data_IF_134185224654
#
_entry.id   IF_134185224654
#
_cell.length_a   1.000
_cell.length_b   1.000
_cell.length_c   1.000
_cell.angle_alpha   90.00
_cell.angle_beta   90.00
_cell.angle_gamma   90.00
#
_symmetry.space_group_name_H-M   'P 1'
#
loop_
_entity.id
_entity.type
_entity.pdbx_description
1 polymer ?
#
# COMPACT_ATOMS: atom_id res chain seq x y z
N UNK A 1 50.94 2.70 50.37
CA UNK A 1 50.69 1.35 51.65
C UNK A 1 50.39 0.56 51.29
N UNK A 2 50.78 -0.56 51.27
CA UNK A 2 50.53 -1.98 51.71
C UNK A 2 49.61 -2.43 50.90
N UNK A 3 49.91 -3.63 49.95
CA UNK A 3 50.09 -5.52 50.48
C UNK A 3 48.79 -5.86 50.21
N UNK A 4 48.77 -7.13 49.67
CA UNK A 4 49.60 -8.32 49.11
C UNK A 4 48.47 -9.62 48.74
N UNK A 5 49.07 -10.02 47.96
CA UNK A 5 49.52 -11.65 48.03
C UNK A 5 48.14 -12.38 47.66
N UNK A 6 48.25 -13.04 46.87
CA UNK A 6 48.86 -14.55 46.46
C UNK A 6 48.07 -15.86 47.35
N UNK A 7 47.72 -16.81 46.57
CA UNK A 7 48.10 -18.30 46.90
C UNK A 7 46.77 -18.79 45.34
N UNK A 8 46.82 -19.28 44.96
CA UNK A 8 47.21 -20.85 44.27
C UNK A 8 46.29 -21.91 44.78
N UNK A 9 46.05 -22.42 43.71
CA UNK A 9 45.04 -23.56 44.18
C UNK A 9 45.17 -24.45 43.29
N UNK A 10 46.01 -25.24 42.62
CA UNK A 10 45.85 -26.06 41.26
C UNK A 10 44.83 -27.73 42.33
N UNK A 11 43.89 -27.44 41.37
CA UNK A 11 42.99 -28.85 41.40
C UNK A 11 42.88 -29.56 39.88
N UNK A 12 43.75 -30.54 39.71
CA UNK A 12 43.55 -31.75 39.34
C UNK A 12 41.99 -32.13 38.04
N UNK A 13 42.87 -31.95 36.65
CA UNK A 13 42.56 -32.82 36.20
C UNK A 13 41.62 -34.06 36.30
N UNK A 14 40.19 -34.22 36.35
CA UNK A 14 39.56 -35.59 36.54
C UNK A 14 39.40 -35.79 35.16
N UNK A 15 39.45 -36.02 34.41
CA UNK A 15 39.80 -36.83 33.13
C UNK A 15 38.51 -37.87 33.02
N UNK A 16 37.37 -37.94 33.33
CA UNK A 16 36.01 -38.91 33.06
C UNK A 16 36.29 -39.79 31.73
N UNK A 17 36.94 -40.57 31.72
CA UNK A 17 36.73 -41.88 30.71
C UNK A 17 35.45 -42.43 30.76
N UNK A 18 34.33 -41.74 30.03
CA UNK A 18 33.05 -42.51 30.08
C UNK A 18 33.13 -43.54 28.87
N UNK A 19 33.24 -44.69 30.29
CA UNK A 19 33.05 -46.20 29.64
C UNK A 19 32.13 -46.29 28.27
N UNK A 20 32.51 -46.33 27.02
CA UNK A 20 31.46 -46.58 26.07
C UNK A 20 31.09 -48.12 26.16
N UNK A 21 29.53 -48.44 27.26
CA UNK A 21 28.89 -49.31 27.07
C UNK A 21 28.53 -50.03 25.61
N UNK A 22 28.94 -50.65 25.20
CA UNK A 22 28.42 -50.85 23.86
C UNK A 22 27.11 -51.73 24.44
N UNK A 23 26.19 -51.50 24.50
CA UNK A 23 25.02 -52.00 24.55
C UNK A 23 24.91 -52.30 22.78
N UNK A 24 24.90 -53.93 22.76
CA UNK A 24 24.37 -54.57 21.72
C UNK A 24 22.82 -54.71 21.66
N UNK A 25 22.23 -53.22 21.33
CA UNK A 25 20.79 -53.26 20.78
C UNK A 25 20.89 -54.15 19.25
N UNK A 26 20.36 -54.96 19.52
CA UNK A 26 19.75 -55.62 17.67
C UNK A 26 18.16 -54.75 17.68
N UNK A 27 19.37 -54.22 16.64
CA UNK A 27 18.48 -53.19 15.51
C UNK A 27 19.44 -53.24 14.18
N UNK A 28 18.47 -54.01 13.04
CA UNK A 28 19.05 -54.23 12.10
C UNK A 28 19.91 -52.56 11.41
N UNK A 29 20.68 -51.92 11.71
CA UNK A 29 21.04 -50.53 11.46
C UNK A 29 21.95 -50.82 9.92
N UNK A 30 21.15 -51.65 8.82
CA UNK A 30 22.02 -51.38 7.72
C UNK A 30 21.90 -50.65 6.87
N UNK A 31 23.33 -49.75 6.92
CA UNK A 31 23.91 -48.58 6.69
C UNK A 31 23.06 -48.38 4.45
N UNK A 32 23.17 -49.42 4.37
CA UNK A 32 22.92 -49.54 2.66
C UNK A 32 21.61 -49.41 2.54
N UNK A 33 20.71 -50.08 3.55
CA UNK A 33 19.56 -49.88 3.27
C UNK A 33 18.59 -48.18 3.39
N UNK A 34 19.53 -47.41 4.27
CA UNK A 34 18.85 -46.51 4.78
C UNK A 34 19.59 -45.73 3.33
N UNK A 35 20.55 -45.78 2.66
CA UNK A 35 21.06 -44.99 1.85
C UNK A 35 19.28 -44.82 0.27
N UNK A 36 18.82 -46.15 0.11
CA UNK A 36 17.41 -46.53 -0.36
C UNK A 36 16.61 -45.63 0.35
N UNK A 37 16.64 -44.96 1.16
CA UNK A 37 15.47 -44.34 1.61
C UNK A 37 16.17 -42.69 1.99
N UNK A 38 17.46 -42.30 1.75
CA UNK A 38 17.54 -41.10 1.48
C UNK A 38 16.66 -40.23 0.90
N UNK A 39 15.48 -39.68 1.34
CA UNK A 39 14.98 -38.67 0.99
C UNK A 39 15.90 -37.15 0.73
N UNK A 40 16.09 -37.29 -0.78
CA UNK A 40 16.71 -35.96 -0.94
C UNK A 40 15.52 -34.84 -1.01
N UNK A 41 15.47 -33.81 0.06
CA UNK A 41 14.72 -33.05 0.09
C UNK A 41 14.49 -31.89 -0.97
N UNK A 42 13.38 -32.37 -1.79
CA UNK A 42 13.07 -31.71 -3.12
C UNK A 42 13.07 -30.28 -2.60
N UNK A 43 13.47 -28.95 -3.76
CA UNK A 43 13.52 -27.85 -3.61
C UNK A 43 12.10 -27.50 -2.32
N UNK A 44 12.93 -26.26 -1.50
CA UNK A 44 11.64 -25.64 -0.83
C UNK A 44 10.84 -25.34 -2.09
N UNK A 45 9.84 -25.65 -1.09
CA UNK A 45 8.16 -25.40 -1.87
C UNK A 45 8.55 -24.10 -2.24
N UNK A 46 8.21 -23.06 -3.54
CA UNK A 46 8.33 -21.76 -3.30
C UNK A 46 7.65 -20.94 -2.48
N UNK A 47 8.44 -20.48 -1.79
CA UNK A 47 7.02 -19.18 -0.94
C UNK A 47 6.11 -18.94 -1.67
N UNK A 48 5.01 -18.89 -0.28
CA UNK A 48 3.71 -18.21 -0.54
C UNK A 48 3.77 -17.17 -1.38
N UNK A 49 3.46 -16.73 -2.35
CA UNK A 49 3.73 -15.71 -3.49
C UNK A 49 2.78 -14.31 -2.66
N UNK A 50 4.26 -13.54 -2.06
CA UNK A 50 4.14 -12.17 -1.48
C UNK A 50 2.86 -11.05 -2.01
N UNK A 51 2.28 -11.95 -3.36
CA UNK A 51 1.71 -10.58 -4.55
C UNK A 51 0.32 -10.46 -4.17
N UNK A 52 -0.31 -11.43 -3.40
CA UNK A 52 -1.28 -11.56 -3.31
C UNK A 52 -2.01 -10.27 -2.44
N UNK A 53 -1.95 -8.69 -2.56
CA UNK A 53 -1.91 -7.74 -1.72
C UNK A 53 -2.81 -6.83 -2.29
N UNK A 54 -4.14 -6.59 -1.88
CA UNK A 54 -5.50 -5.78 -2.46
C UNK A 54 -4.58 -4.24 -2.01
N UNK A 55 -4.74 -2.94 -2.32
CA UNK A 55 -5.28 -1.85 -1.86
C UNK A 55 -7.01 -1.70 -1.81
N UNK A 56 -7.60 -1.18 -0.70
CA UNK A 56 -8.85 -0.44 -0.53
C UNK A 56 -9.11 0.61 -2.01
N UNK A 57 -10.36 0.34 -2.62
CA UNK A 57 -10.50 1.10 -3.63
C UNK A 57 -10.41 2.69 -3.45
N UNK A 58 -9.86 3.69 -4.06
CA UNK A 58 -9.44 5.06 -3.83
C UNK A 58 -10.99 5.87 -4.52
N UNK A 59 -11.59 5.17 -5.04
CA UNK A 59 -12.84 5.72 -5.87
C UNK A 59 -13.21 6.97 -6.57
N UNK A 60 -11.52 7.41 -7.69
CA UNK A 60 -11.00 8.08 -8.06
C UNK A 60 -12.10 8.46 -9.18
N UNK A 61 -12.05 9.87 -10.11
CA UNK A 61 -12.78 9.89 -11.24
C UNK A 61 -13.98 10.91 -11.23
N UNK A 62 -14.37 10.83 -12.60
CA UNK A 62 -15.73 11.78 -12.33
C UNK A 62 -16.98 11.30 -11.96
N UNK A 63 -17.89 12.05 -11.11
CA UNK A 63 -18.58 11.40 -10.30
C UNK A 63 -20.26 12.44 -10.80
N UNK A 64 -19.98 13.12 -11.50
CA UNK A 64 -20.95 13.88 -12.64
C UNK A 64 -20.69 14.19 -14.12
N UNK A 65 -21.55 13.84 -14.99
CA UNK A 65 -20.91 13.97 -15.82
C UNK A 65 -21.71 15.54 -17.13
N UNK A 66 -21.71 15.42 -17.79
CA UNK A 66 -21.74 17.02 -19.06
C UNK A 66 -23.38 17.18 -18.77
N UNK A 67 -23.56 18.30 -18.27
CA UNK A 67 -24.83 18.80 -18.59
C UNK A 67 -25.65 18.01 -16.92
N UNK A 68 -25.08 17.45 -16.32
CA UNK A 68 -25.93 16.44 -14.91
C UNK A 68 -25.79 18.20 -14.08
N UNK A 69 -27.40 18.17 -13.42
CA UNK A 69 -27.78 19.22 -12.59
C UNK A 69 -26.95 18.79 -10.92
N UNK A 70 -26.35 19.67 -10.33
CA UNK A 70 -25.14 19.66 -9.12
C UNK A 70 -26.19 21.08 -7.89
N UNK A 71 -26.25 20.49 -6.94
CA UNK A 71 -26.47 21.05 -6.25
C UNK A 71 -25.09 21.82 -5.05
N UNK A 72 -24.99 22.67 -3.91
CA UNK A 72 -23.34 23.31 -4.22
C UNK A 72 -23.14 22.20 -2.79
N UNK A 73 -21.66 22.02 -3.59
CA UNK A 73 -20.95 20.89 -1.94
C UNK A 73 -21.14 19.82 -3.07
N UNK A 74 -21.90 19.61 -4.58
CA UNK A 74 -21.78 18.03 -4.88
C UNK A 74 -20.49 18.13 -5.20
N UNK A 75 -19.72 17.00 -4.98
CA UNK A 75 -18.51 16.26 -5.73
C UNK A 75 -18.50 16.36 -7.11
N UNK A 76 -17.56 16.56 -8.07
CA UNK A 76 -17.90 16.44 -9.63
C UNK A 76 -16.81 15.89 -9.78
N UNK A 77 -15.76 16.07 -9.33
CA UNK A 77 -14.53 15.03 -9.56
C UNK A 77 -13.65 14.80 -8.41
N UNK A 78 -13.22 13.26 -8.36
CA UNK A 78 -12.30 12.92 -7.08
C UNK A 78 -11.09 12.80 -8.01
N UNK A 79 -10.06 13.46 -7.88
CA UNK A 79 -8.74 12.90 -8.39
C UNK A 79 -7.34 13.46 -7.60
N UNK A 80 -6.11 12.58 -8.13
CA UNK A 80 -5.10 13.18 -7.52
C UNK A 80 -4.30 14.15 -8.64
N UNK A 81 -3.60 15.02 -7.84
CA UNK A 81 -3.25 16.32 -8.57
C UNK A 81 -4.11 16.86 -9.61
N UNK A 82 -3.97 17.97 -10.47
CA UNK A 82 -4.39 18.99 -11.09
C UNK A 82 -5.18 18.22 -12.36
N UNK A 83 -5.49 17.41 -12.76
CA UNK A 83 -5.35 16.78 -14.08
C UNK A 83 -7.07 17.44 -14.42
N UNK A 84 -8.16 17.52 -13.70
CA UNK A 84 -9.40 18.50 -14.09
C UNK A 84 -9.06 19.94 -12.96
N UNK A 85 -9.29 21.12 -13.57
CA UNK A 85 -9.07 22.49 -13.04
C UNK A 85 -10.32 23.30 -12.80
N UNK A 86 -10.24 23.98 -11.74
CA UNK A 86 -11.88 24.37 -11.20
C UNK A 86 -12.15 25.64 -12.45
N UNK A 87 -12.80 25.70 -13.01
CA UNK A 87 -13.30 27.01 -13.54
C UNK A 87 -14.43 27.72 -12.50
N UNK A 88 -15.36 28.58 -13.02
CA UNK A 88 -16.45 29.37 -12.90
C UNK A 88 -17.19 28.49 -12.25
N UNK A 89 -17.74 28.93 -10.99
CA UNK A 89 -18.75 28.35 -10.12
C UNK A 89 -18.13 26.66 -9.29
N UNK A 90 -16.85 26.73 -9.22
CA UNK A 90 -16.24 25.05 -9.14
C UNK A 90 -15.29 25.59 -7.62
N UNK A 91 -15.46 25.09 -6.67
CA UNK A 91 -14.07 25.04 -6.09
C UNK A 91 -13.42 23.56 -5.85
N UNK A 92 -11.55 23.92 -5.58
CA UNK A 92 -10.83 22.46 -5.52
C UNK A 92 -10.45 22.72 -3.81
N UNK A 93 -10.83 21.38 -3.74
CA UNK A 93 -9.64 20.97 -2.13
C UNK A 93 -8.82 21.08 -1.61
N UNK A 94 -8.40 20.38 -0.58
CA UNK A 94 -6.95 20.24 -0.71
C UNK A 94 -6.35 18.95 -1.27
N UNK A 95 -7.17 17.80 -1.48
CA UNK A 95 -7.15 16.67 -1.92
C UNK A 95 -7.38 16.56 -3.59
N UNK A 96 -7.25 17.65 -3.71
CA UNK A 96 -7.68 18.47 -5.26
C UNK A 96 -9.01 17.75 -6.06
N UNK A 97 -10.00 17.65 -4.93
CA UNK A 97 -11.33 17.01 -5.60
C UNK A 97 -12.16 18.46 -5.94
N UNK A 98 -12.53 18.14 -6.93
CA UNK A 98 -13.87 19.35 -7.28
C UNK A 98 -14.72 19.42 -7.00
N UNK A 99 -15.45 20.34 -6.68
CA UNK A 99 -16.99 20.68 -6.21
C UNK A 99 -17.71 21.74 -6.79
N UNK A 100 -18.89 21.61 -6.88
CA UNK A 100 -20.06 22.67 -6.65
C UNK A 100 -19.82 23.76 -6.02
N UNK A 101 -19.29 25.28 -6.18
CA UNK A 101 -20.41 26.22 -5.51
C UNK A 101 -21.45 26.68 -5.53
N UNK A 102 -22.17 26.51 -6.62
CA UNK A 102 -23.59 26.92 -6.99
C UNK A 102 -24.49 25.93 -7.45
N UNK A 103 -25.64 25.63 -7.43
CA UNK A 103 -27.18 24.99 -8.00
C UNK A 103 -26.59 25.36 -9.99
N UNK A 104 -26.28 24.11 -10.68
CA UNK A 104 -26.70 24.26 -11.82
C UNK A 104 -26.12 23.30 -13.00
N UNK A 105 -26.02 23.23 -13.98
CA UNK A 105 -25.36 22.28 -14.58
C UNK A 105 -23.93 22.54 -15.11
N UNK A 106 -23.53 20.90 -14.41
CA UNK A 106 -21.68 20.66 -14.87
C UNK A 106 -21.48 21.12 -16.52
N UNK A 107 -20.57 21.60 -16.51
CA UNK A 107 -20.25 21.82 -18.58
C UNK A 107 -18.47 21.53 -18.07
N UNK A 108 -17.78 20.85 -19.12
CA UNK A 108 -16.31 20.82 -19.72
C UNK A 108 -15.93 21.36 -20.49
N UNK A 109 -14.85 21.90 -20.45
CA UNK A 109 -14.34 22.88 -21.31
C UNK A 109 -12.76 22.21 -21.41
N UNK A 110 -12.24 23.09 -22.38
CA UNK A 110 -10.47 22.62 -22.44
C UNK A 110 -10.67 23.83 -22.87
N UNK A 111 -9.37 24.63 -22.48
CA UNK A 111 -8.47 25.87 -22.54
C UNK A 111 -7.42 25.13 -23.79
N UNK A 112 -7.37 25.93 -25.19
CA UNK A 112 -6.74 25.81 -26.26
C UNK A 112 -5.62 26.25 -26.25
N UNK A 113 -5.31 27.11 -25.31
CA UNK A 113 -3.60 27.84 -25.14
C UNK A 113 -3.23 26.75 -24.05
N UNK A 114 -3.77 26.53 -22.49
CA UNK A 114 -2.64 25.98 -21.98
C UNK A 114 -3.60 24.16 -22.33
N UNK A 115 -4.10 23.47 -23.01
CA UNK A 115 -4.31 22.61 -22.86
C UNK A 115 -4.94 21.86 -21.60
N UNK A 116 -5.60 22.46 -20.85
CA UNK A 116 -6.06 22.04 -19.33
C UNK A 116 -7.65 22.36 -19.41
N UNK A 117 -8.12 21.06 -19.22
CA UNK A 117 -9.56 20.71 -18.92
C UNK A 117 -9.99 21.32 -17.54
N UNK A 118 -10.70 22.07 -17.90
CA UNK A 118 -11.42 22.94 -16.84
C UNK A 118 -12.56 22.63 -16.43
N UNK A 119 -13.58 22.74 -15.40
CA UNK A 119 -14.94 21.71 -15.05
C UNK A 119 -15.53 23.10 -14.82
N UNK A 120 -16.78 23.82 -15.24
CA UNK A 120 -17.80 25.13 -14.84
C UNK A 120 -19.04 24.70 -14.16
N UNK A 121 -19.54 25.86 -13.16
CA UNK A 121 -21.41 25.02 -13.55
C UNK A 121 -21.92 25.93 -13.40
N UNK A 122 -22.94 25.79 -14.69
CA UNK A 122 -23.36 27.07 -15.06
C UNK A 122 -24.43 27.09 -14.37
N UNK A 123 -25.27 27.79 -13.68
CA UNK A 123 -26.46 28.15 -13.02
C UNK A 123 -27.34 27.91 -13.48
N UNK A 124 -28.44 27.51 -12.93
CA UNK A 124 -29.89 27.06 -13.66
C UNK A 124 -30.69 28.60 -13.52
N UNK A 125 -30.68 29.78 -13.43
CA UNK A 125 -31.14 31.47 -12.70
C UNK A 125 -30.28 32.41 -13.54
N UNK A 126 -30.70 32.70 -14.97
CA UNK A 126 -29.77 34.13 -15.47
C UNK A 126 -29.86 34.69 -14.51
N UNK A 127 -30.53 34.86 -13.41
CA UNK A 127 -30.65 36.15 -12.49
C UNK A 127 -29.40 36.18 -11.35
N UNK A 128 -29.07 34.90 -11.22
CA UNK A 128 -28.33 34.36 -10.66
C UNK A 128 -26.79 35.44 -10.60
N UNK A 129 -26.19 36.23 -9.67
CA UNK A 129 -25.18 36.91 -9.65
C UNK A 129 -23.33 35.93 -10.18
N UNK A 130 -23.47 35.04 -10.46
CA UNK A 130 -22.25 34.33 -11.08
C UNK A 130 -22.81 33.79 -12.40
N UNK A 131 -23.87 34.20 -12.80
CA UNK A 131 -24.06 33.62 -13.93
C UNK A 131 -23.49 34.58 -15.08
N UNK A 132 -22.58 33.77 -15.99
CA UNK A 132 -21.85 34.27 -17.01
C UNK A 132 -22.58 33.80 -18.03
N UNK A 133 -22.63 34.65 -18.99
CA UNK A 133 -22.96 34.23 -20.49
C UNK A 133 -22.26 33.60 -21.32
N UNK A 134 -21.88 32.34 -22.01
CA UNK A 134 -21.21 31.81 -23.12
C UNK A 134 -20.16 30.97 -22.50
N UNK A 135 -20.91 30.30 -21.04
CA UNK A 135 -20.47 28.90 -20.89
C UNK A 135 -21.34 27.95 -21.20
N UNK A 136 -20.78 27.18 -22.26
CA UNK A 136 -21.57 26.00 -23.00
C UNK A 136 -22.39 25.10 -22.27
#
# INVERSE_FOLDING_TARGET
MLRSAVRGGIASALTRTCAKEERAGCGIWNPAVNALFARFASKKQGGSSSNGRDSNPKFLGLKKGNGEVVRPGHIIARQRGTKWHPGVNCGIGKDHTIFALVQGKVCFSTDKLKGRKIVHVAPLSKEHPKYIEGIP
#
